data_IF_368615186055
#
_entry.id   IF_368615186055
#
_cell.length_a   1.000
_cell.length_b   1.000
_cell.length_c   1.000
_cell.angle_alpha   90.00
_cell.angle_beta   90.00
_cell.angle_gamma   90.00
#
_symmetry.space_group_name_H-M   'P 1'
#
loop_
_entity.id
_entity.type
_entity.pdbx_description
1 polymer ?
#
# COMPACT_ATOMS: atom_id res chain seq x y z
N UNK A 1 6.07 -2.07 -0.39
CA UNK A 1 6.47 -0.46 -0.73
C UNK A 1 6.90 -0.53 -2.45
N UNK A 2 7.98 -0.84 -2.86
CA UNK A 2 8.36 -1.02 -3.75
C UNK A 2 7.66 -1.66 -5.40
N UNK A 3 7.24 -2.32 -4.89
CA UNK A 3 6.11 -3.37 -5.79
C UNK A 3 4.96 -2.71 -6.14
N UNK A 4 4.37 -1.87 -5.36
CA UNK A 4 3.33 -0.61 -4.96
C UNK A 4 3.28 0.44 -5.98
N UNK A 5 5.03 0.90 -5.67
CA UNK A 5 5.09 2.28 -6.01
C UNK A 5 5.81 2.19 -8.08
N UNK A 6 5.68 0.56 -8.21
CA UNK A 6 5.70 0.29 -9.87
C UNK A 6 4.61 0.16 -10.39
N UNK A 7 3.61 0.15 -9.69
CA UNK A 7 2.32 -0.23 -10.11
C UNK A 7 1.76 0.77 -10.20
N UNK A 8 1.67 1.75 -9.32
CA UNK A 8 1.35 2.89 -9.18
C UNK A 8 1.68 4.15 -9.82
N UNK A 9 3.70 4.19 -9.87
CA UNK A 9 4.41 5.09 -10.27
C UNK A 9 5.02 5.87 -9.43
N UNK A 10 4.16 6.53 -8.26
CA UNK A 10 5.07 7.52 -7.47
C UNK A 10 4.30 6.98 -6.16
N UNK A 11 5.08 7.91 -4.75
CA UNK A 11 4.24 8.07 -3.76
C UNK A 11 3.27 9.18 -4.17
N UNK A 12 3.44 10.37 -4.43
CA UNK A 12 2.37 11.11 -4.63
C UNK A 12 0.94 10.56 -4.98
N UNK A 13 1.00 9.82 -7.03
CA UNK A 13 -0.42 9.01 -6.76
C UNK A 13 -0.96 8.05 -6.26
N UNK A 14 0.27 7.26 -5.05
CA UNK A 14 -0.60 6.63 -4.45
C UNK A 14 -1.36 7.16 -2.97
N UNK A 15 -0.61 8.72 -2.88
CA UNK A 15 -1.29 9.36 -1.60
C UNK A 15 -2.64 10.01 -2.32
N UNK A 16 -2.35 10.50 -3.39
CA UNK A 16 -3.76 10.83 -4.11
C UNK A 16 -5.10 10.00 -4.25
N UNK A 17 -4.46 8.44 -4.67
CA UNK A 17 -5.63 8.11 -4.87
C UNK A 17 -6.09 7.41 -3.35
N UNK A 18 -5.49 7.73 -2.83
CA UNK A 18 -5.64 7.32 -1.13
C UNK A 18 -6.50 8.34 -0.37
N UNK A 19 -6.20 9.16 -0.81
CA UNK A 19 -7.10 10.26 -0.54
C UNK A 19 -5.80 11.22 0.90
N UNK A 20 -5.09 10.80 1.23
CA UNK A 20 -3.96 10.97 2.31
C UNK A 20 -3.07 12.12 1.34
N UNK A 21 -2.72 12.70 2.78
CA UNK A 21 -1.46 13.71 2.22
C UNK A 21 0.27 12.78 1.92
N UNK A 22 0.88 13.63 1.19
CA UNK A 22 1.94 12.56 0.49
C UNK A 22 2.99 12.45 1.57
N UNK A 23 3.19 13.50 2.71
CA UNK A 23 3.97 12.80 3.89
C UNK A 23 3.48 12.29 4.42
N UNK A 24 2.53 11.32 4.88
CA UNK A 24 1.93 10.42 5.58
C UNK A 24 2.25 9.11 4.62
N UNK A 25 2.29 8.99 3.82
CA UNK A 25 2.85 7.83 2.60
C UNK A 25 4.17 7.98 2.99
N UNK A 26 4.88 9.12 3.28
CA UNK A 26 6.71 9.03 3.31
C UNK A 26 6.94 8.58 4.67
N UNK A 27 5.82 8.78 5.58
CA UNK A 27 6.38 8.38 7.23
C UNK A 27 6.23 7.16 7.34
N UNK A 28 5.19 6.60 6.30
CA UNK A 28 5.32 4.62 6.53
C UNK A 28 6.18 4.02 6.70
N UNK A 29 6.90 3.41 7.88
CA UNK A 29 7.32 2.54 7.51
C UNK A 29 7.09 0.93 7.34
N UNK A 30 5.54 0.92 7.25
CA UNK A 30 4.89 -0.16 6.75
C UNK A 30 3.64 0.22 6.50
N UNK A 31 2.69 -0.08 5.43
CA UNK A 31 1.46 0.42 5.11
C UNK A 31 0.58 0.24 6.25
N UNK A 32 -0.22 1.51 6.70
CA UNK A 32 -1.44 0.79 7.92
C UNK A 32 -2.53 -0.09 7.42
N UNK A 33 -3.31 -0.83 8.26
CA UNK A 33 -4.10 -1.91 7.56
C UNK A 33 -4.88 -1.73 6.93
N UNK A 34 -5.89 0.23 7.37
CA UNK A 34 -7.04 0.63 6.78
C UNK A 34 -6.54 0.96 4.73
N UNK A 35 -5.27 1.01 5.00
CA UNK A 35 -5.33 1.28 3.08
C UNK A 35 -4.39 0.05 2.35
N UNK A 36 -4.41 -1.29 3.10
CA UNK A 36 -4.07 -2.54 2.45
C UNK A 36 -5.27 -2.88 1.70
N UNK A 37 -6.15 -3.10 1.53
CA UNK A 37 -7.54 -3.13 0.86
C UNK A 37 -7.72 -2.30 0.02
N UNK A 38 -7.14 -1.16 0.27
CA UNK A 38 -7.69 -0.19 -0.92
C UNK A 38 -6.66 -0.38 -1.72
N UNK A 39 -5.17 -0.03 -1.71
CA UNK A 39 -3.81 -0.48 -2.71
C UNK A 39 -4.52 -2.04 -3.05
N UNK A 40 -4.55 -2.94 -2.34
CA UNK A 40 -4.89 -4.33 -3.03
C UNK A 40 -5.24 -4.45 -4.21
N UNK A 41 -6.90 -3.56 -4.59
CA UNK A 41 -7.88 -3.24 -5.54
C UNK A 41 -7.25 -1.95 -6.31
N UNK A 42 -6.58 -1.36 -6.46
CA UNK A 42 -5.92 -0.15 -7.12
C UNK A 42 -4.78 -0.95 -7.54
N UNK A 43 -3.64 -1.62 -7.43
CA UNK A 43 -2.31 -2.29 -7.78
C UNK A 43 -2.37 -3.64 -8.08
N UNK A 44 -3.55 -4.55 -7.48
CA UNK A 44 -3.37 -5.78 -7.47
C UNK A 44 -2.53 -6.79 -6.71
N UNK A 45 -1.25 -5.90 -5.61
CA UNK A 45 -1.01 -6.59 -4.88
C UNK A 45 -1.66 -7.10 -3.70
N UNK A 46 -1.32 -8.16 -3.31
CA UNK A 46 -2.14 -8.88 -2.29
C UNK A 46 -1.77 -8.62 -0.58
N UNK A 47 -2.49 -8.18 -0.10
CA UNK A 47 -2.48 -8.25 1.41
C UNK A 47 -1.17 -8.74 1.75
N UNK A 48 -1.75 -10.26 1.94
CA UNK A 48 -0.55 -11.52 1.92
C UNK A 48 0.94 -10.82 2.11
N UNK A 49 1.28 -9.92 0.75
CA UNK A 49 2.25 -9.68 0.52
C UNK A 49 2.54 -8.25 0.87
N UNK A 50 1.90 -7.33 1.26
CA UNK A 50 1.90 -6.35 2.03
C UNK A 50 2.03 -6.19 4.00
N UNK A 51 1.38 -6.81 4.01
CA UNK A 51 1.31 -7.10 5.40
C UNK A 51 1.45 -8.59 6.35
N UNK A 52 2.27 -9.45 5.44
CA UNK A 52 2.12 -10.73 6.11
C UNK A 52 2.12 -10.73 7.85
N UNK A 53 2.37 -9.90 8.39
CA UNK A 53 2.21 -10.03 10.02
C UNK A 53 1.23 -10.07 10.61
N UNK A 54 0.24 -9.54 9.30
CA UNK A 54 -1.50 -9.22 9.80
C UNK A 54 -2.21 -10.65 9.21
N UNK A 55 -1.93 -10.62 8.09
CA UNK A 55 -2.77 -11.78 6.98
C UNK A 55 -1.91 -12.84 6.74
N UNK A 56 -0.94 -13.03 7.78
CA UNK A 56 0.09 -14.11 6.99
C UNK A 56 0.39 -14.71 6.18
N UNK A 57 1.00 -15.75 5.71
CA UNK A 57 1.00 -15.70 4.21
C UNK A 57 -0.11 -16.60 3.87
N UNK A 58 -0.75 -15.58 2.81
CA UNK A 58 -1.76 -16.50 1.71
C UNK A 58 -1.29 -17.79 1.51
N UNK A 59 -2.27 -18.98 1.86
CA UNK A 59 -2.53 -19.78 1.21
C UNK A 59 -3.15 -20.14 -0.25
#
# INVERSE_FOLDING_TARGET
MRKILRKVGSKYRLAKDLGISTQAVYQWRRIPVEHVLKIEEMTGVTRYEMRPDIYGKGE
#
